data_IF_777060765035
#
_entry.id   IF_777060765035
#
_cell.length_a   1.000
_cell.length_b   1.000
_cell.length_c   1.000
_cell.angle_alpha   90.00
_cell.angle_beta   90.00
_cell.angle_gamma   90.00
#
_symmetry.space_group_name_H-M   'P 1'
#
loop_
_entity.id
_entity.type
_entity.pdbx_description
1 polymer ?
#
# COMPACT_ATOMS: atom_id res chain seq x y z
N UNK A 1 27.91 -20.55 40.43
CA UNK A 1 27.32 -21.33 39.62
C UNK A 1 26.37 -20.36 39.04
N UNK A 2 25.65 -20.26 39.80
CA UNK A 2 23.83 -19.39 38.79
C UNK A 2 23.81 -17.86 38.42
N UNK A 3 24.83 -17.29 39.31
CA UNK A 3 25.19 -15.66 38.63
C UNK A 3 25.96 -15.83 37.37
N UNK A 4 26.35 -16.45 37.21
CA UNK A 4 27.59 -16.71 35.45
C UNK A 4 26.68 -17.23 34.45
N UNK A 5 25.50 -18.22 34.65
CA UNK A 5 24.95 -18.80 33.88
C UNK A 5 23.89 -17.89 33.46
N UNK A 6 23.30 -16.96 34.24
CA UNK A 6 22.57 -15.59 34.27
C UNK A 6 22.81 -15.06 33.16
N UNK A 7 24.37 -14.59 33.50
CA UNK A 7 24.86 -13.12 32.59
C UNK A 7 25.35 -13.83 30.94
N UNK A 8 25.27 -14.99 31.03
CA UNK A 8 25.59 -15.44 29.49
C UNK A 8 24.30 -15.45 29.00
N UNK A 9 23.33 -15.67 29.93
CA UNK A 9 21.37 -15.81 28.73
C UNK A 9 21.73 -14.05 28.55
N UNK A 10 21.74 -13.24 29.73
CA UNK A 10 21.60 -11.95 29.20
C UNK A 10 22.36 -11.64 27.94
N UNK A 11 23.34 -11.96 27.95
CA UNK A 11 24.33 -11.19 26.55
C UNK A 11 23.67 -11.77 25.52
N UNK A 12 23.39 -13.32 25.50
CA UNK A 12 22.63 -14.20 24.03
C UNK A 12 21.87 -13.35 23.72
N UNK A 13 20.93 -12.52 25.04
CA UNK A 13 19.50 -12.24 24.71
C UNK A 13 19.30 -10.47 24.25
N UNK A 14 20.33 -10.12 24.50
CA UNK A 14 20.96 -8.72 24.05
C UNK A 14 21.01 -8.92 22.48
N UNK A 15 22.35 -9.76 22.24
CA UNK A 15 22.89 -9.69 20.96
C UNK A 15 21.41 -10.66 20.30
N UNK A 16 20.47 -10.72 20.76
CA UNK A 16 19.51 -11.37 19.92
C UNK A 16 18.54 -10.03 19.51
N UNK A 17 18.07 -9.74 20.35
CA UNK A 17 17.31 -7.93 20.35
C UNK A 17 17.95 -7.04 19.49
N UNK A 18 19.23 -6.39 19.51
CA UNK A 18 20.21 -6.00 18.59
C UNK A 18 19.73 -6.39 16.98
N UNK A 19 20.05 -7.67 16.86
CA UNK A 19 19.72 -8.23 15.73
C UNK A 19 18.35 -7.89 14.99
N UNK A 20 17.24 -8.27 15.85
CA UNK A 20 16.17 -8.12 15.29
C UNK A 20 15.66 -6.89 15.16
N UNK A 21 15.98 -5.92 15.95
CA UNK A 21 16.14 -4.36 15.85
C UNK A 21 16.65 -3.93 14.65
N UNK A 22 18.24 -3.88 14.04
CA UNK A 22 17.96 -4.11 13.04
C UNK A 22 17.21 -4.86 11.72
N UNK A 23 16.96 -5.50 12.02
CA UNK A 23 15.83 -6.77 11.10
C UNK A 23 15.04 -6.26 10.55
N UNK A 24 13.95 -5.16 11.72
CA UNK A 24 12.88 -4.20 12.12
C UNK A 24 12.75 -2.92 10.81
N UNK A 25 14.10 -2.02 11.56
CA UNK A 25 14.68 -1.02 10.58
C UNK A 25 14.86 -1.38 9.24
N UNK A 26 15.49 -2.20 8.78
CA UNK A 26 15.65 -2.90 7.28
C UNK A 26 14.15 -3.12 6.73
N UNK A 27 13.48 -3.93 7.34
CA UNK A 27 12.32 -4.26 6.91
C UNK A 27 11.49 -3.14 6.93
N UNK A 28 11.26 -2.14 7.79
CA UNK A 28 10.49 -1.24 7.88
C UNK A 28 10.43 -0.23 6.53
N UNK A 29 11.84 0.35 6.27
CA UNK A 29 12.36 1.13 5.41
C UNK A 29 11.96 0.15 3.53
N UNK A 30 12.10 -0.90 3.64
CA UNK A 30 11.43 -2.04 2.89
C UNK A 30 10.25 -1.78 1.98
N UNK A 31 9.63 -1.75 3.52
CA UNK A 31 8.13 -1.92 3.20
C UNK A 31 7.58 -0.13 2.70
N UNK A 32 8.26 0.67 3.16
CA UNK A 32 8.21 1.85 3.39
C UNK A 32 8.16 2.46 1.79
N UNK A 33 9.36 2.12 1.28
CA UNK A 33 9.85 2.08 -0.11
C UNK A 33 8.71 1.14 -1.02
N UNK A 34 8.54 0.11 -0.90
CA UNK A 34 7.67 -0.17 -1.71
C UNK A 34 5.94 0.13 -1.73
N UNK A 35 5.87 0.95 -0.34
CA UNK A 35 4.30 1.36 -0.10
C UNK A 35 4.09 2.39 -1.04
N UNK A 36 5.56 3.32 -1.41
CA UNK A 36 5.38 4.57 -2.09
C UNK A 36 5.17 4.26 -3.19
N UNK A 37 6.07 3.31 -3.92
CA UNK A 37 6.14 2.79 -5.30
C UNK A 37 4.64 2.24 -5.29
N UNK A 38 3.61 1.73 -4.82
CA UNK A 38 2.40 1.12 -5.51
C UNK A 38 1.26 2.41 -5.24
N UNK A 39 1.60 3.43 -4.26
CA UNK A 39 1.20 4.96 -4.29
C UNK A 39 0.97 5.43 -5.57
N UNK A 40 2.20 5.83 -6.07
CA UNK A 40 2.67 6.25 -6.79
C UNK A 40 1.93 5.32 -8.31
N UNK A 41 2.14 4.16 -8.42
CA UNK A 41 1.53 3.42 -9.81
C UNK A 41 0.11 3.33 -9.49
N UNK A 42 -0.35 3.34 -8.68
CA UNK A 42 -1.95 3.84 -8.69
C UNK A 42 -2.29 4.96 -8.93
N UNK A 43 -1.48 5.75 -8.48
CA UNK A 43 -1.97 7.61 -8.92
C UNK A 43 -1.88 7.49 -10.42
N UNK A 44 -0.84 7.03 -11.02
CA UNK A 44 -0.41 6.95 -12.13
C UNK A 44 -1.52 6.69 -12.80
N UNK A 45 -1.90 5.43 -12.83
CA UNK A 45 -3.15 5.03 -13.00
C UNK A 45 -4.77 5.32 -13.01
N UNK A 46 -4.58 6.19 -11.92
CA UNK A 46 -6.10 6.43 -11.38
C UNK A 46 -6.14 7.86 -12.57
N UNK A 47 -5.21 8.73 -12.72
CA UNK A 47 -4.50 9.90 -13.46
C UNK A 47 -5.06 9.51 -15.21
N UNK A 48 -4.16 8.38 -15.52
CA UNK A 48 -4.41 7.87 -16.96
C UNK A 48 -6.22 7.29 -17.24
N UNK A 49 -6.36 6.02 -16.15
CA UNK A 49 -7.90 6.09 -16.60
C UNK A 49 -8.64 8.19 -16.37
N UNK A 50 -9.04 8.71 -15.66
CA UNK A 50 -9.34 9.51 -15.70
C UNK A 50 -9.46 10.49 -17.38
N UNK A 51 -8.36 10.84 -17.68
CA UNK A 51 -8.00 11.52 -18.31
C UNK A 51 -8.23 10.57 -20.14
N UNK A 52 -8.49 9.61 -20.44
CA UNK A 52 -8.68 8.51 -21.04
C UNK A 52 -10.09 8.83 -21.94
N UNK A 53 -9.84 9.47 -23.09
CA UNK A 53 -10.96 10.17 -23.57
C UNK A 53 -12.32 9.36 -24.39
N UNK A 54 -12.14 8.08 -24.55
CA UNK A 54 -12.95 7.13 -24.51
C UNK A 54 -14.02 7.01 -23.08
N UNK A 55 -15.47 6.94 -23.23
CA UNK A 55 -16.36 6.34 -21.80
C UNK A 55 -16.13 4.96 -21.30
N UNK A 56 -15.40 5.14 -19.95
CA UNK A 56 -15.40 3.89 -19.17
C UNK A 56 -16.05 4.37 -18.08
N UNK A 57 -16.90 2.77 -17.69
CA UNK A 57 -17.67 2.86 -16.49
C UNK A 57 -16.85 1.35 -16.21
N UNK A 58 -17.07 0.93 -14.49
CA UNK A 58 -16.88 0.09 -14.42
C UNK A 58 -17.96 -0.73 -13.39
N UNK A 59 -18.56 -1.26 -13.79
CA UNK A 59 -19.97 -1.80 -13.29
C UNK A 59 -19.40 -3.56 -12.09
N UNK A 60 -20.55 -3.27 -11.11
CA UNK A 60 -20.69 -4.45 -10.26
C UNK A 60 -21.60 -5.80 -10.99
N UNK A 61 -20.83 -7.20 -10.38
CA UNK A 61 -21.45 -8.06 -10.98
C UNK A 61 -23.32 -8.07 -10.46
N UNK A 62 -24.01 -7.27 -9.95
CA UNK A 62 -25.53 -6.49 -9.91
C UNK A 62 -25.96 -5.99 -11.06
N UNK A 63 -25.33 -5.19 -11.77
CA UNK A 63 -25.38 -4.09 -12.75
C UNK A 63 -25.19 -2.75 -12.41
N UNK A 64 -24.54 -2.39 -11.12
CA UNK A 64 -24.94 -1.32 -10.58
C UNK A 64 -23.42 -1.10 -10.82
N UNK A 65 -23.57 0.43 -10.99
CA UNK A 65 -22.13 1.44 -11.50
C UNK A 65 -21.12 1.40 -10.31
N UNK A 66 -19.92 0.88 -10.36
CA UNK A 66 -18.86 1.18 -9.17
C UNK A 66 -17.97 2.37 -9.20
N UNK A 67 -17.83 2.73 -10.71
CA UNK A 67 -16.81 3.36 -11.12
C UNK A 67 -17.41 4.43 -12.62
N UNK A 68 -16.47 5.70 -12.79
CA UNK A 68 -16.61 6.14 -14.31
C UNK A 68 -15.52 7.12 -14.41
N UNK A 69 -15.28 7.59 -15.38
CA UNK A 69 -14.61 8.16 -16.07
C UNK A 69 -14.88 9.59 -16.24
N UNK A 70 -13.78 10.70 -16.48
CA UNK A 70 -14.63 12.02 -16.92
C UNK A 70 -15.10 12.20 -18.21
N UNK A 71 -14.66 11.22 -18.95
CA UNK A 71 -15.14 11.38 -20.17
C UNK A 71 -16.75 10.83 -20.69
N UNK A 72 -16.67 10.04 -19.55
CA UNK A 72 -18.32 9.16 -19.05
C UNK A 72 -19.03 10.51 -18.49
N UNK A 73 -18.75 10.80 -17.37
CA UNK A 73 -19.63 11.73 -16.95
C UNK A 73 -19.81 13.22 -17.55
N UNK A 74 -18.75 13.58 -19.08
CA UNK A 74 -18.99 14.67 -19.85
C UNK A 74 -19.91 14.02 -21.12
N UNK A 75 -20.28 12.75 -21.37
CA UNK A 75 -20.94 11.98 -22.31
C UNK A 75 -22.62 11.88 -21.79
N UNK A 76 -22.63 11.39 -20.22
CA UNK A 76 -24.03 10.84 -20.06
C UNK A 76 -24.59 12.78 -19.40
N UNK A 77 -23.69 13.60 -19.11
CA UNK A 77 -24.34 14.89 -18.17
C UNK A 77 -24.62 14.60 -17.11
N UNK A 78 -24.28 13.46 -16.13
CA UNK A 78 -24.42 13.06 -14.67
C UNK A 78 -23.36 12.45 -14.35
N UNK A 79 -22.95 13.33 -12.92
CA UNK A 79 -22.01 13.44 -12.06
C UNK A 79 -21.87 11.91 -11.39
N UNK A 80 -20.79 11.61 -10.84
CA UNK A 80 -20.11 10.33 -10.78
C UNK A 80 -20.92 9.98 -9.04
N UNK A 81 -21.17 10.79 -8.32
CA UNK A 81 -21.91 11.04 -7.39
C UNK A 81 -23.34 10.60 -7.38
N UNK A 82 -24.04 11.11 -8.37
CA UNK A 82 -25.65 10.39 -8.74
C UNK A 82 -26.54 9.62 -8.55
#
# INVERSE_FOLDING_TARGET
MTTVVGSRRLERAEKRVAILERMIEDRTRDLFLSNERLQRANAYLTELYSILPESLLVVRFDGSIRDVNDATVELLGVPADE
#
